data_IF_091798609276
#
_entry.id   IF_091798609276
#
_cell.length_a   1.000
_cell.length_b   1.000
_cell.length_c   1.000
_cell.angle_alpha   90.00
_cell.angle_beta   90.00
_cell.angle_gamma   90.00
#
_symmetry.space_group_name_H-M   'P 1'
#
loop_
_entity.id
_entity.type
_entity.pdbx_description
1 polymer ?
#
# COMPACT_ATOMS: atom_id res chain seq x y z
N UNK A 1 4.03 16.61 21.97
CA UNK A 1 4.48 16.21 20.92
C UNK A 1 5.23 14.94 21.70
N UNK A 2 5.26 14.85 23.19
CA UNK A 2 5.42 13.40 23.83
C UNK A 2 4.74 12.20 23.41
N UNK A 3 3.62 11.95 22.30
CA UNK A 3 2.97 10.96 22.26
C UNK A 3 2.95 10.58 21.16
N UNK A 4 3.79 10.99 19.76
CA UNK A 4 3.75 10.63 18.55
C UNK A 4 4.39 9.52 18.60
N UNK A 5 4.02 8.49 17.73
CA UNK A 5 4.39 7.00 17.36
C UNK A 5 5.88 7.42 17.17
N UNK A 6 6.27 8.33 16.04
CA UNK A 6 7.58 9.00 16.02
C UNK A 6 8.34 9.26 17.24
N UNK A 7 8.07 9.68 18.41
CA UNK A 7 8.80 10.61 19.34
C UNK A 7 9.50 9.10 19.76
N UNK A 8 9.00 7.18 19.53
CA UNK A 8 9.61 6.56 20.27
C UNK A 8 10.50 5.47 19.12
N UNK A 9 10.86 6.45 18.52
CA UNK A 9 11.91 5.68 17.57
C UNK A 9 13.55 5.26 17.81
N UNK A 10 14.05 3.96 17.30
CA UNK A 10 14.63 3.30 17.84
C UNK A 10 16.11 3.68 16.89
N UNK A 11 17.02 4.14 17.28
CA UNK A 11 17.63 4.47 15.80
C UNK A 11 19.01 3.12 16.58
N UNK A 12 19.59 2.91 15.17
CA UNK A 12 19.38 2.72 13.28
C UNK A 12 18.45 2.49 13.42
N UNK A 13 17.04 3.69 12.23
CA UNK A 13 16.27 2.78 11.21
C UNK A 13 16.00 2.93 10.14
N UNK A 14 15.22 2.22 9.44
CA UNK A 14 15.17 2.26 8.16
C UNK A 14 13.78 3.50 7.75
N UNK A 15 13.68 3.84 6.93
CA UNK A 15 12.33 4.64 6.69
C UNK A 15 11.48 3.90 5.50
N UNK A 16 10.64 4.27 5.20
CA UNK A 16 9.90 4.35 3.98
C UNK A 16 8.45 3.20 3.83
N UNK A 17 7.44 3.27 3.06
CA UNK A 17 6.47 2.35 3.34
C UNK A 17 6.15 1.87 1.88
N UNK A 18 6.70 2.61 1.21
CA UNK A 18 6.21 2.43 -0.30
C UNK A 18 7.28 1.77 -1.40
N UNK A 19 7.11 0.42 -1.55
CA UNK A 19 7.99 -0.30 -2.51
C UNK A 19 7.69 -0.71 -3.80
N UNK A 20 7.90 -0.65 -5.14
CA UNK A 20 7.89 -1.44 -6.45
C UNK A 20 9.64 -1.44 -6.70
N UNK A 21 9.24 -3.15 -7.01
CA UNK A 21 10.54 -3.93 -7.71
C UNK A 21 9.97 -5.47 -8.08
N UNK A 22 11.02 -6.24 -7.85
CA UNK A 22 10.54 -7.56 -8.41
C UNK A 22 10.85 -8.46 -6.94
N UNK A 23 10.20 -9.18 -6.70
CA UNK A 23 10.36 -10.29 -6.06
C UNK A 23 11.64 -11.19 -6.30
N UNK A 24 12.47 -11.17 -5.40
CA UNK A 24 13.65 -12.27 -5.12
C UNK A 24 13.75 -13.55 -4.59
N UNK A 25 13.13 -13.67 -3.01
CA UNK A 25 12.68 -14.82 -2.64
C UNK A 25 11.22 -14.92 -2.17
N UNK A 26 11.16 -15.74 -1.40
CA UNK A 26 9.44 -16.14 -1.57
C UNK A 26 9.09 -16.45 -0.06
N UNK A 27 8.77 -16.75 0.91
CA UNK A 27 8.73 -17.09 2.18
C UNK A 27 7.89 -18.94 1.62
N UNK A 28 7.97 -20.02 2.59
CA UNK A 28 7.60 -21.13 2.17
C UNK A 28 6.09 -21.17 2.15
N UNK A 29 5.48 -20.41 2.91
CA UNK A 29 3.54 -20.09 2.68
C UNK A 29 3.25 -19.68 1.72
N UNK A 30 4.02 -18.80 0.82
CA UNK A 30 3.31 -17.50 -0.27
C UNK A 30 3.31 -18.54 -1.56
N UNK A 31 1.64 -18.70 -1.78
CA UNK A 31 1.38 -18.95 -3.19
C UNK A 31 0.73 -18.44 -4.09
N UNK A 32 0.76 -17.29 -4.11
CA UNK A 32 0.12 -16.05 -5.15
C UNK A 32 0.91 -15.43 -5.69
N UNK A 33 2.11 -15.29 -5.59
CA UNK A 33 3.80 -14.76 -6.36
C UNK A 33 4.34 -15.74 -6.68
N UNK A 34 5.48 -15.41 -7.54
CA UNK A 34 6.67 -16.09 -7.66
C UNK A 34 8.17 -15.00 -8.28
N UNK A 35 8.77 -16.11 -7.88
CA UNK A 35 10.19 -14.91 -8.14
C UNK A 35 10.83 -14.30 -9.47
N UNK A 36 11.51 -12.95 -9.64
CA UNK A 36 11.12 -12.56 -10.98
C UNK A 36 9.89 -12.04 -10.92
N UNK A 37 8.71 -12.07 -10.04
CA UNK A 37 7.37 -11.19 -10.40
C UNK A 37 7.61 -9.47 -10.46
N UNK A 38 7.63 -8.52 -11.20
CA UNK A 38 6.90 -7.55 -10.63
C UNK A 38 5.74 -7.27 -9.82
N UNK A 39 6.40 -6.31 -8.73
CA UNK A 39 5.06 -6.21 -7.48
C UNK A 39 5.21 -4.60 -7.07
N UNK A 40 3.98 -4.29 -6.21
CA UNK A 40 4.27 -2.95 -5.30
C UNK A 40 3.80 -3.27 -4.04
N UNK A 41 4.34 -3.08 -2.96
CA UNK A 41 3.89 -3.52 -1.87
C UNK A 41 3.85 -1.86 -0.70
N UNK A 42 3.42 -2.22 0.10
CA UNK A 42 3.17 -1.49 1.27
C UNK A 42 3.52 -2.48 2.22
N UNK A 43 4.94 -1.35 2.90
CA UNK A 43 5.80 -1.86 4.02
C UNK A 43 5.11 -1.55 5.54
N UNK A 44 5.16 -2.09 6.39
CA UNK A 44 4.61 -2.23 7.21
C UNK A 44 5.63 -2.13 8.71
N UNK A 45 7.14 -1.50 8.62
CA UNK A 45 7.96 -1.13 9.70
C UNK A 45 7.86 -0.54 10.29
N UNK A 46 6.98 0.40 10.33
CA UNK A 46 6.44 1.54 11.58
C UNK A 46 5.43 0.97 12.54
N UNK A 47 4.67 -0.90 11.83
CA UNK A 47 3.82 -1.28 13.10
C UNK A 47 4.69 -2.19 13.57
N UNK A 48 5.26 -3.09 12.72
CA UNK A 48 6.05 -4.36 13.14
C UNK A 48 7.71 -4.07 13.74
N UNK A 49 7.75 -2.55 13.59
CA UNK A 49 9.31 -2.13 13.90
C UNK A 49 10.32 -2.98 13.55
N UNK A 50 10.08 -3.37 12.65
CA UNK A 50 11.56 -4.11 11.87
C UNK A 50 11.91 -3.73 10.54
N UNK A 51 13.10 -3.30 11.29
CA UNK A 51 14.23 -2.52 9.84
C UNK A 51 13.90 -2.90 8.65
N UNK A 52 13.83 -4.33 8.12
CA UNK A 52 13.64 -5.62 7.20
C UNK A 52 12.62 -4.98 6.52
N UNK A 53 11.49 -4.34 6.99
CA UNK A 53 9.79 -4.46 6.67
C UNK A 53 9.97 -3.02 6.04
N UNK A 54 11.00 -2.27 5.91
CA UNK A 54 10.95 -0.68 5.53
C UNK A 54 11.35 -0.46 3.77
N UNK A 55 10.97 0.65 3.45
CA UNK A 55 10.51 0.39 2.27
C UNK A 55 12.13 1.40 1.52
N UNK A 56 12.88 2.13 2.35
CA UNK A 56 14.30 2.78 1.41
C UNK A 56 15.32 2.12 2.01
N UNK A 57 15.29 0.49 1.21
CA UNK A 57 16.53 -0.21 1.14
C UNK A 57 16.26 -1.03 0.03
N UNK A 58 17.67 -1.70 -0.84
CA UNK A 58 17.92 -2.62 -1.56
C UNK A 58 16.85 -3.95 -1.84
N UNK A 59 16.65 -4.35 -0.63
CA UNK A 59 15.46 -5.43 -0.37
C UNK A 59 14.75 -5.33 0.68
N UNK A 60 13.98 -5.33 0.93
CA UNK A 60 12.57 -4.84 1.81
C UNK A 60 11.54 -6.11 2.07
N UNK A 61 11.46 -6.98 2.82
CA UNK A 61 10.60 -8.25 2.99
C UNK A 61 8.98 -7.42 3.14
N UNK A 62 8.16 -7.78 2.85
CA UNK A 62 6.68 -7.20 2.65
C UNK A 62 6.26 -8.92 3.02
N UNK A 63 4.73 -8.32 4.02
CA UNK A 63 3.95 -9.43 3.99
C UNK A 63 3.12 -9.51 2.99
N UNK A 64 2.62 -10.87 2.52
CA UNK A 64 2.05 -11.26 1.00
C UNK A 64 0.71 -10.40 1.08
N UNK A 65 -0.02 -10.00 2.24
CA UNK A 65 -1.06 -9.59 2.07
C UNK A 65 -1.52 -8.31 1.28
N UNK A 66 -0.18 -7.41 2.02
CA UNK A 66 0.42 -6.24 1.02
C UNK A 66 0.82 -5.87 -0.01
N UNK A 67 0.70 -6.91 -0.94
CA UNK A 67 1.54 -6.98 -1.76
C UNK A 67 0.66 -7.21 -3.14
N UNK A 68 0.92 -6.80 -4.53
CA UNK A 68 0.38 -6.69 -5.78
C UNK A 68 1.15 -6.72 -6.40
N UNK A 69 0.22 -7.77 -7.46
CA UNK A 69 1.32 -7.59 -9.31
C UNK A 69 1.01 -6.39 -9.95
N UNK A 70 2.03 -6.52 -10.29
CA UNK A 70 2.12 -5.08 -11.00
C UNK A 70 2.39 -5.25 -12.75
N UNK A 71 1.48 -4.95 -13.95
CA UNK A 71 1.59 -4.81 -14.82
C UNK A 71 2.89 -4.39 -15.62
N UNK A 72 3.37 -5.39 -16.79
CA UNK A 72 4.67 -4.87 -17.30
C UNK A 72 4.19 -3.42 -17.91
N UNK A 73 3.57 -3.05 -18.45
CA UNK A 73 3.37 -1.66 -18.73
C UNK A 73 3.55 -0.51 -17.61
N UNK A 74 3.15 -0.95 -16.50
CA UNK A 74 3.84 0.17 -15.81
C UNK A 74 5.14 0.32 -15.18
N UNK A 75 5.46 1.68 -15.27
CA UNK A 75 6.81 1.82 -15.10
C UNK A 75 6.84 1.75 -13.32
N UNK A 76 7.94 1.06 -12.84
CA UNK A 76 8.52 0.83 -11.05
C UNK A 76 8.38 2.09 -10.53
N UNK A 77 8.85 3.01 -11.35
CA UNK A 77 9.05 4.61 -10.42
C UNK A 77 7.61 5.11 -10.44
N UNK A 78 6.89 4.92 -11.17
CA UNK A 78 5.12 5.61 -11.32
C UNK A 78 4.12 4.47 -10.43
N UNK A 79 5.04 3.41 -10.16
CA UNK A 79 4.16 2.36 -9.34
C UNK A 79 4.51 3.10 -7.74
N UNK A 80 6.14 2.74 -7.51
CA UNK A 80 6.29 3.09 -6.14
C UNK A 80 5.09 4.11 -5.47
N UNK A 81 4.23 5.07 -5.59
CA UNK A 81 3.66 6.17 -5.12
C UNK A 81 2.38 5.63 -4.64
N UNK A 82 1.77 4.21 -5.20
CA UNK A 82 0.34 3.92 -4.74
C UNK A 82 0.28 3.17 -3.66
N UNK A 83 1.57 2.60 -3.09
CA UNK A 83 0.99 1.12 -1.93
C UNK A 83 0.42 1.97 -0.74
N UNK A 84 1.00 3.12 -0.17
CA UNK A 84 0.53 3.58 1.37
C UNK A 84 -0.95 3.91 0.50
N UNK A 85 -1.11 4.96 -0.48
CA UNK A 85 -2.03 5.94 -0.98
C UNK A 85 -3.56 5.23 -0.71
N UNK A 86 -3.26 3.55 -2.03
CA UNK A 86 -4.42 2.61 -2.17
C UNK A 86 -4.74 2.10 -0.78
N UNK A 87 -3.71 1.70 0.10
CA UNK A 87 -3.98 1.07 1.39
C UNK A 87 -4.67 2.03 2.37
N UNK A 88 -4.46 3.27 2.71
CA UNK A 88 -5.13 4.37 3.61
C UNK A 88 -6.39 4.37 2.96
N UNK A 89 -6.61 4.92 1.67
CA UNK A 89 -8.14 5.21 0.85
C UNK A 89 -9.34 3.71 1.29
N UNK A 90 -8.58 2.58 0.56
CA UNK A 90 -9.11 1.63 0.93
C UNK A 90 -9.71 0.97 2.07
N UNK A 91 -9.11 1.71 3.67
CA UNK A 91 -9.15 1.25 5.06
C UNK A 91 -10.10 2.20 5.05
N UNK A 92 -10.18 3.40 4.42
CA UNK A 92 -11.17 4.29 5.24
C UNK A 92 -12.67 3.90 4.38
N UNK A 93 -12.54 3.60 3.24
CA UNK A 93 -13.57 3.52 2.36
C UNK A 93 -14.32 2.41 2.42
N UNK A 94 -14.05 1.15 2.50
CA UNK A 94 -14.22 -0.12 2.70
C UNK A 94 -14.20 -0.23 3.92
N UNK A 95 -13.32 -0.30 4.94
CA UNK A 95 -13.33 -0.84 6.11
C UNK A 95 -14.27 0.16 7.21
N UNK A 96 -13.91 1.10 7.22
CA UNK A 96 -14.35 2.31 8.07
C UNK A 96 -15.49 2.71 7.78
N UNK A 97 -16.03 3.17 6.48
CA UNK A 97 -17.63 3.62 5.96
C UNK A 97 -18.24 2.74 5.24
N UNK A 98 -17.34 1.48 5.15
CA UNK A 98 -18.40 0.02 4.58
C UNK A 98 -19.06 0.49 3.38
N UNK A 99 -18.24 1.12 2.78
CA UNK A 99 -19.10 1.25 1.10
C UNK A 99 -18.45 -0.40 0.20
N UNK A 100 -19.20 -0.77 -0.25
CA UNK A 100 -19.33 -1.96 -1.11
C UNK A 100 -17.77 -1.89 -1.59
N UNK A 101 -17.23 -3.24 -1.98
CA UNK A 101 -15.71 -3.71 -2.76
C UNK A 101 -16.04 -3.06 -3.77
N UNK A 102 -14.92 -2.11 -4.54
CA UNK A 102 -14.92 -2.26 -6.03
C UNK A 102 -15.11 -3.73 -6.82
N UNK A 103 -15.84 -3.41 -7.91
CA UNK A 103 -16.21 -4.47 -8.55
C UNK A 103 -15.72 -3.93 -9.86
N UNK A 104 -15.16 -5.49 -10.70
CA UNK A 104 -15.18 -4.97 -12.50
C UNK A 104 -16.35 -4.86 -12.87
N UNK A 105 -17.67 -5.01 -12.78
CA UNK A 105 -18.65 -4.80 -13.05
C UNK A 105 -19.38 -4.18 -11.82
N UNK A 106 -19.33 -2.49 -11.91
CA UNK A 106 -20.11 -1.66 -11.30
C UNK A 106 -21.80 -1.58 -10.99
N UNK A 107 -21.97 -1.65 -9.76
CA UNK A 107 -23.13 -1.52 -9.45
C UNK A 107 -23.30 -0.22 -8.60
N UNK A 108 -24.33 0.65 -9.55
CA UNK A 108 -24.52 1.90 -8.82
C UNK A 108 -25.49 1.97 -7.35
N UNK A 109 -24.67 2.94 -6.34
CA UNK A 109 -25.27 2.87 -5.28
C UNK A 109 -26.52 3.96 -5.34
N UNK A 110 -26.26 4.84 -6.06
CA UNK A 110 -27.07 6.30 -5.85
C UNK A 110 -26.58 6.87 -4.80
N UNK A 111 -25.48 6.49 -3.82
CA UNK A 111 -24.70 7.59 -2.98
C UNK A 111 -23.53 8.43 -3.64
N UNK A 112 -23.96 9.38 -2.97
CA UNK A 112 -22.81 10.70 -3.17
C UNK A 112 -21.56 10.80 -2.00
N UNK A 113 -20.47 10.68 -2.69
CA UNK A 113 -19.33 10.10 -1.55
C UNK A 113 -18.61 11.69 -1.42
N UNK A 114 -18.36 12.30 -0.60
CA UNK A 114 -18.25 13.87 -0.15
C UNK A 114 -15.98 13.60 0.03
N UNK A 115 -15.31 13.58 -1.12
CA UNK A 115 -13.44 13.20 -0.65
C UNK A 115 -12.85 14.84 -0.63
N UNK A 116 -12.93 15.21 0.59
CA UNK A 116 -11.97 16.31 1.02
C UNK A 116 -10.40 16.47 0.87
N UNK A 117 -9.90 16.73 0.60
CA UNK A 117 -8.49 17.33 0.32
C UNK A 117 -8.22 15.96 -1.38
N UNK A 118 -8.69 15.79 -1.80
CA UNK A 118 -8.73 15.59 -3.49
C UNK A 118 -7.89 15.22 -3.90
N UNK A 119 -6.99 16.60 -3.88
CA UNK A 119 -5.97 16.53 -4.46
C UNK A 119 -4.35 15.47 -3.47
N UNK A 120 -4.43 15.20 -2.64
CA UNK A 120 -3.79 14.32 -1.62
C UNK A 120 -3.31 13.24 -2.49
N UNK A 121 -2.78 12.56 -2.58
CA UNK A 121 -2.38 10.75 -2.55
C UNK A 121 -3.15 9.81 -2.34
N UNK A 122 -3.98 10.18 -1.03
CA UNK A 122 -4.86 9.41 -0.37
C UNK A 122 -6.33 9.31 -0.78
N UNK A 123 -6.24 11.10 -1.27
CA UNK A 123 -7.96 11.58 -1.76
C UNK A 123 -7.92 11.38 -3.03
N UNK A 124 -7.26 11.30 -3.92
CA UNK A 124 -6.68 10.89 -5.51
C UNK A 124 -7.14 9.66 -5.82
N UNK A 125 -6.61 8.36 -4.72
CA UNK A 125 -6.72 7.14 -4.89
C UNK A 125 -8.41 6.92 -4.49
N UNK A 126 -8.67 7.78 -3.35
CA UNK A 126 -10.22 7.35 -3.15
C UNK A 126 -11.34 7.75 -4.29
N UNK A 127 -11.02 9.09 -5.28
CA UNK A 127 -11.46 9.50 -6.07
C UNK A 127 -11.50 7.77 -7.27
N UNK A 128 -10.36 7.32 -7.40
CA UNK A 128 -10.26 6.23 -8.54
C UNK A 128 -11.31 5.17 -7.89
N UNK A 129 -11.47 4.67 -6.58
CA UNK A 129 -12.21 4.06 -6.20
C UNK A 129 -13.81 3.72 -6.09
N UNK A 130 -13.99 5.01 -6.16
CA UNK A 130 -15.76 5.28 -6.33
C UNK A 130 -16.05 5.76 -7.39
N UNK A 131 -15.31 6.07 -8.56
CA UNK A 131 -16.06 6.71 -9.77
C UNK A 131 -15.89 5.27 -10.60
#
# INVERSE_FOLDING_TARGET
>A
MQDSPYAKMQYPIILGTDVAGMIVQLGSEVTRFKVGQRVIAHCDSLITRKTTNAGYQRYATCLEILVAALPDSLPLANAAVLPLSISTASAALFKILKLPLPSLKPNPTAKTVLIWGGSSSCGASAIQYVS
#
